data_IF_546725745784
#
_entry.id   IF_546725745784
#
_cell.length_a   1.000
_cell.length_b   1.000
_cell.length_c   1.000
_cell.angle_alpha   90.00
_cell.angle_beta   90.00
_cell.angle_gamma   90.00
#
_symmetry.space_group_name_H-M   'P 1'
#
loop_
_entity.id
_entity.type
_entity.pdbx_description
1 polymer ?
#
# COMPACT_ATOMS: atom_id res chain seq x y z
N UNK A 1 -0.27 -6.99 -23.13
CA UNK A 1 0.01 -7.93 -23.94
C UNK A 1 1.57 -8.34 -23.34
N UNK A 2 2.63 -7.55 -23.84
CA UNK A 2 3.71 -7.79 -23.67
C UNK A 2 4.46 -7.75 -22.02
N UNK A 3 4.13 -7.34 -21.25
CA UNK A 3 4.23 -7.06 -20.10
C UNK A 3 3.91 -8.02 -19.13
N UNK A 4 2.80 -8.52 -19.30
CA UNK A 4 2.24 -9.47 -18.28
C UNK A 4 2.59 -10.76 -18.84
N UNK A 5 3.26 -11.10 -20.14
CA UNK A 5 3.69 -12.14 -20.57
C UNK A 5 5.10 -12.19 -19.54
N UNK A 6 6.07 -11.21 -19.87
CA UNK A 6 7.71 -11.33 -18.90
C UNK A 6 7.36 -11.73 -17.61
N UNK A 7 5.91 -11.19 -17.11
CA UNK A 7 5.93 -11.63 -15.78
C UNK A 7 5.54 -12.79 -15.70
N UNK A 8 4.73 -13.62 -15.99
CA UNK A 8 4.56 -14.97 -16.37
C UNK A 8 5.75 -15.87 -16.05
N UNK A 9 6.59 -15.36 -17.35
CA UNK A 9 7.86 -16.27 -17.65
C UNK A 9 8.74 -16.09 -16.78
N UNK A 10 8.87 -14.53 -15.90
CA UNK A 10 9.81 -14.72 -14.59
C UNK A 10 9.03 -15.36 -13.66
N UNK A 11 7.99 -16.01 -12.92
CA UNK A 11 7.20 -16.49 -12.38
C UNK A 11 6.47 -15.53 -11.34
N UNK A 12 6.34 -14.10 -11.54
CA UNK A 12 6.31 -13.56 -10.79
C UNK A 12 4.97 -13.01 -11.09
N UNK A 13 3.76 -13.36 -11.31
CA UNK A 13 1.89 -13.47 -11.45
C UNK A 13 1.91 -12.64 -12.54
N UNK A 14 0.61 -11.74 -12.48
CA UNK A 14 -0.52 -10.75 -13.37
C UNK A 14 -0.60 -10.24 -12.07
N UNK A 15 -0.02 -8.87 -12.27
CA UNK A 15 -0.53 -7.45 -11.40
C UNK A 15 -1.97 -7.61 -11.47
N UNK A 16 -2.72 -7.44 -10.13
CA UNK A 16 -4.01 -6.46 -9.64
C UNK A 16 -4.26 -4.95 -10.77
N UNK A 17 -5.24 -4.94 -10.51
CA UNK A 17 -5.82 -3.73 -11.39
C UNK A 17 -5.03 -2.37 -10.55
N UNK A 18 -5.41 -2.61 -9.39
CA UNK A 18 -4.63 -1.78 -7.63
C UNK A 18 -2.71 -1.66 -7.97
N UNK A 19 -2.11 -2.96 -8.09
CA UNK A 19 -1.56 -2.56 -8.13
C UNK A 19 -0.37 -1.94 -9.25
N UNK A 20 -0.93 -1.64 -10.48
CA UNK A 20 -1.33 -1.23 -11.80
C UNK A 20 -1.37 0.40 -11.62
N UNK A 21 -2.76 0.57 -11.28
CA UNK A 21 -2.84 1.93 -10.93
C UNK A 21 -2.06 2.83 -9.92
N UNK A 22 -1.41 2.18 -8.90
CA UNK A 22 -0.15 2.56 -7.42
C UNK A 22 0.84 2.32 -8.32
N UNK A 23 1.50 1.80 -9.05
CA UNK A 23 2.82 1.83 -9.94
C UNK A 23 2.89 3.06 -10.70
N UNK A 24 1.55 3.18 -11.43
CA UNK A 24 1.11 4.20 -12.72
C UNK A 24 1.25 5.61 -11.71
N UNK A 25 0.64 6.27 -10.65
CA UNK A 25 0.21 7.25 -9.68
C UNK A 25 1.92 7.70 -9.00
N UNK A 26 2.44 7.27 -8.66
CA UNK A 26 3.91 7.00 -8.22
C UNK A 26 4.87 7.32 -9.60
N UNK A 27 4.38 6.88 -10.79
CA UNK A 27 5.37 7.31 -11.84
C UNK A 27 4.93 8.66 -12.01
N UNK A 28 3.76 9.00 -12.03
CA UNK A 28 3.08 10.36 -12.41
C UNK A 28 3.83 10.89 -11.69
N UNK A 29 3.13 11.15 -10.59
CA UNK A 29 3.64 11.74 -9.15
C UNK A 29 5.37 12.64 -9.26
N UNK A 30 6.11 11.48 -9.47
CA UNK A 30 7.70 11.73 -9.78
C UNK A 30 7.55 12.46 -10.93
N UNK A 31 7.00 12.39 -11.88
CA UNK A 31 6.89 12.62 -13.74
C UNK A 31 6.83 14.53 -13.65
N UNK A 32 5.59 14.70 -12.60
CA UNK A 32 5.08 16.04 -12.16
C UNK A 32 5.88 16.83 -11.36
N UNK A 33 6.79 16.34 -10.50
CA UNK A 33 7.83 17.11 -9.52
C UNK A 33 6.88 17.18 -8.92
N UNK A 34 5.89 16.95 -8.00
CA UNK A 34 5.29 17.35 -6.88
C UNK A 34 6.26 16.85 -5.80
N UNK A 35 5.65 18.46 -4.70
CA UNK A 35 6.30 18.67 -3.49
C UNK A 35 6.01 17.42 -2.85
N UNK A 36 4.47 17.27 -2.42
CA UNK A 36 3.97 16.25 -1.74
C UNK A 36 2.79 15.20 -2.56
N UNK A 37 3.21 14.32 -2.02
CA UNK A 37 2.52 13.14 -2.78
C UNK A 37 1.48 12.68 -0.96
N UNK A 38 -0.04 12.67 -1.17
CA UNK A 38 -0.70 11.69 -0.14
C UNK A 38 -1.07 10.73 -0.88
N UNK A 39 -0.41 9.78 -0.52
CA UNK A 39 -0.86 8.34 -0.58
C UNK A 39 -1.82 7.54 0.75
N UNK A 40 -3.08 7.56 -0.05
CA UNK A 40 -4.32 6.50 0.58
C UNK A 40 -4.36 4.86 0.35
N UNK A 41 -4.10 4.27 1.16
CA UNK A 41 -3.70 3.25 1.59
C UNK A 41 -5.45 2.61 0.96
N UNK A 42 -5.35 1.37 0.27
CA UNK A 42 -6.18 0.47 -0.53
C UNK A 42 -6.88 -0.29 0.51
N UNK A 43 -6.44 -0.96 1.03
CA UNK A 43 -7.11 -2.47 2.31
C UNK A 43 -6.02 -2.12 3.52
N UNK A 44 -6.25 -2.02 4.68
CA UNK A 44 -5.44 -1.88 5.86
C UNK A 44 -4.05 -1.63 5.67
N UNK A 45 -2.55 -2.12 5.09
CA UNK A 45 -1.56 -1.06 5.56
C UNK A 45 -0.26 -2.08 5.08
N UNK A 46 -0.46 -3.15 5.68
CA UNK A 46 0.95 -4.08 5.96
C UNK A 46 1.25 -4.57 4.50
N UNK A 47 0.26 -5.01 3.99
CA UNK A 47 0.29 -5.99 2.92
C UNK A 47 -0.50 -5.18 1.62
N UNK A 48 -0.41 -3.76 1.68
CA UNK A 48 -1.11 -2.76 0.49
C UNK A 48 0.02 -2.39 -0.58
N UNK A 49 -0.48 -2.35 -1.63
CA UNK A 49 0.48 -1.97 -2.66
C UNK A 49 0.85 -0.70 -2.43
N UNK A 50 0.27 -0.06 -1.86
CA UNK A 50 1.13 1.42 -1.36
C UNK A 50 2.38 1.33 -0.65
N UNK A 51 2.33 0.35 0.24
CA UNK A 51 3.10 -0.35 1.55
C UNK A 51 5.02 -0.21 0.90
N UNK A 52 5.03 0.27 -0.78
CA UNK A 52 6.21 -0.06 -0.83
C UNK A 52 7.55 1.32 -0.71
N UNK A 53 7.05 2.67 -0.02
CA UNK A 53 7.39 4.11 0.02
C UNK A 53 7.68 4.17 1.46
N UNK A 54 8.91 4.77 1.75
CA UNK A 54 9.33 5.62 2.86
C UNK A 54 8.88 6.76 2.94
N UNK A 55 7.17 7.52 3.87
CA UNK A 55 6.71 8.39 3.90
C UNK A 55 7.44 9.10 4.94
N UNK A 56 7.36 10.81 4.56
CA UNK A 56 8.11 11.58 5.90
C UNK A 56 6.37 11.56 7.39
N UNK A 57 5.18 10.99 6.87
CA UNK A 57 4.22 11.20 7.70
C UNK A 57 3.47 9.90 8.01
N UNK A 58 3.27 9.21 8.78
CA UNK A 58 2.06 7.90 8.28
C UNK A 58 1.23 7.99 9.13
N UNK A 59 -0.47 8.20 8.60
CA UNK A 59 -1.15 8.70 9.00
C UNK A 59 -2.17 7.20 9.29
N UNK A 60 -2.50 6.90 10.41
CA UNK A 60 -3.71 5.89 10.83
C UNK A 60 -5.30 6.92 11.92
N UNK A 61 -5.95 6.64 10.48
CA UNK A 61 -7.22 7.74 10.78
C UNK A 61 -8.36 6.92 12.20
N UNK A 62 -9.13 6.22 11.74
CA UNK A 62 -10.15 5.43 12.84
C UNK A 62 -9.86 4.08 13.08
N UNK A 63 -9.75 3.01 13.69
CA UNK A 63 -9.39 1.49 13.66
C UNK A 63 -11.22 1.11 14.23
N UNK A 64 -11.61 0.52 13.15
CA UNK A 64 -13.48 -0.33 13.80
C UNK A 64 -13.30 -1.59 12.55
N UNK A 65 -14.37 -2.36 12.86
CA UNK A 65 -14.40 -3.78 12.07
C UNK A 65 -14.68 -3.66 10.49
N UNK A 66 -13.79 -3.26 9.87
CA UNK A 66 -13.56 -3.52 8.57
C UNK A 66 -12.82 -4.28 7.47
N UNK A 67 -13.52 -5.05 6.79
CA UNK A 67 -12.86 -5.80 6.01
C UNK A 67 -12.00 -7.07 6.45
N UNK A 68 -12.73 -7.57 7.69
CA UNK A 68 -12.29 -8.74 8.75
C UNK A 68 -12.17 -9.79 7.83
N UNK A 69 -12.91 -9.99 6.76
CA UNK A 69 -12.33 -11.49 5.91
C UNK A 69 -10.77 -11.37 4.95
N UNK A 70 -10.04 -10.24 5.46
CA UNK A 70 -8.72 -10.24 4.91
C UNK A 70 -7.74 -9.71 6.10
N UNK A 71 -8.78 -8.97 7.10
CA UNK A 71 -7.73 -8.05 8.08
C UNK A 71 -7.86 -8.72 9.37
N UNK A 72 -8.54 -10.02 9.23
CA UNK A 72 -8.91 -10.68 10.75
C UNK A 72 -10.12 -9.88 11.42
N UNK A 73 -10.52 -10.80 12.48
CA UNK A 73 -12.08 -10.48 12.92
C UNK A 73 -11.83 -10.02 14.63
N UNK A 74 -10.48 -9.39 15.04
CA UNK A 74 -10.26 -8.39 16.28
C UNK A 74 -9.82 -7.08 15.48
N UNK A 75 -10.29 -6.36 16.65
CA UNK A 75 -9.54 -4.72 16.33
C UNK A 75 -8.28 -5.19 16.92
N UNK A 76 -7.68 -5.78 17.62
CA UNK A 76 -6.09 -5.66 17.38
C UNK A 76 -5.34 -6.32 16.31
N UNK A 77 -6.00 -7.37 15.20
CA UNK A 77 -5.44 -7.95 13.96
C UNK A 77 -5.62 -6.53 13.24
N UNK A 78 -7.10 -5.71 13.24
CA UNK A 78 -6.69 -5.01 12.02
C UNK A 78 -6.14 -3.58 11.97
N UNK A 79 -6.10 -3.04 13.81
CA UNK A 79 -4.77 -2.56 14.05
C UNK A 79 -3.28 -2.64 13.70
N UNK A 80 -3.11 -3.98 14.14
CA UNK A 80 -1.80 -4.77 13.68
C UNK A 80 -1.44 -4.20 11.65
N UNK A 81 -2.64 -4.71 11.25
CA UNK A 81 -2.53 -4.24 9.54
C UNK A 81 -2.83 -2.96 9.19
N UNK A 82 -2.60 -2.06 10.14
CA UNK A 82 -3.01 -1.14 9.59
C UNK A 82 -1.68 -0.02 9.54
N UNK A 83 -1.30 -0.55 10.99
CA UNK A 83 0.15 -0.16 11.66
C UNK A 83 1.76 -0.17 10.53
N UNK A 84 0.97 -1.16 10.12
CA UNK A 84 2.25 -2.16 8.80
C UNK A 84 3.02 -0.52 8.11
N UNK A 85 2.08 0.55 7.88
CA UNK A 85 2.55 1.37 7.04
C UNK A 85 3.51 2.36 8.31
N UNK A 86 3.68 2.18 9.66
CA UNK A 86 4.46 3.00 10.34
C UNK A 86 5.95 2.42 9.94
N UNK A 87 6.69 3.47 9.00
CA UNK A 87 8.15 3.47 9.06
C UNK A 87 9.09 4.04 9.84
N UNK A 88 10.74 3.70 10.66
CA UNK A 88 11.17 4.42 11.47
C UNK A 88 10.72 4.34 12.52
N UNK A 89 11.77 4.90 14.00
CA UNK A 89 11.72 4.53 15.22
C UNK A 89 10.50 5.72 15.00
N UNK A 90 9.39 5.55 16.08
CA UNK A 90 8.52 6.97 16.70
C UNK A 90 9.77 7.54 17.52
N UNK A 91 9.88 8.67 17.04
CA UNK A 91 10.93 9.96 17.66
C UNK A 91 10.28 10.19 19.13
N UNK A 92 10.64 9.38 20.04
CA UNK A 92 10.24 9.37 21.86
C UNK A 92 11.34 10.70 21.99
#
# INVERSE_FOLDING_TARGET
MAASRILEEEGLGIPSEFEVVTAMSLLYFRDRKVDIAVIEVGIGGLYDATNIITPILSVITSINFDHMSILGSTLESIAEHKAGIIKGSPSV
#
